data_IF_224450540628
#
_entry.id   IF_224450540628
#
_cell.length_a   1.000
_cell.length_b   1.000
_cell.length_c   1.000
_cell.angle_alpha   90.00
_cell.angle_beta   90.00
_cell.angle_gamma   90.00
#
_symmetry.space_group_name_H-M   'P 1'
#
loop_
_entity.id
_entity.type
_entity.pdbx_description
1 polymer ?
#
# COMPACT_ATOMS: atom_id res chain seq x y z
N UNK A 1 -26.54 -20.62 0.26
CA UNK A 1 -27.26 -19.40 0.40
C UNK A 1 -26.88 -18.61 1.73
N UNK A 2 -25.41 -18.85 2.68
CA UNK A 2 -25.42 -17.89 3.72
C UNK A 2 -24.02 -17.20 3.95
N UNK A 3 -23.26 -17.03 2.92
CA UNK A 3 -22.08 -16.46 3.09
C UNK A 3 -22.32 -14.72 2.63
N UNK A 4 -22.97 -14.54 1.67
CA UNK A 4 -23.47 -13.24 1.10
C UNK A 4 -24.29 -12.45 2.69
N UNK A 5 -24.92 -13.23 3.62
CA UNK A 5 -25.43 -12.43 4.67
C UNK A 5 -24.77 -12.39 5.73
N UNK A 6 -23.21 -12.66 6.03
CA UNK A 6 -22.24 -12.48 7.24
C UNK A 6 -21.43 -11.15 6.44
N UNK A 7 -21.11 -11.19 5.15
CA UNK A 7 -20.03 -10.21 4.73
C UNK A 7 -20.85 -8.79 5.07
N UNK A 8 -22.26 -8.64 4.52
CA UNK A 8 -23.33 -7.38 4.88
C UNK A 8 -23.43 -7.27 6.29
N UNK A 9 -23.74 -8.06 7.14
CA UNK A 9 -23.75 -7.99 8.30
C UNK A 9 -22.61 -7.17 9.34
N UNK A 10 -21.35 -7.84 8.95
CA UNK A 10 -20.19 -7.41 9.18
C UNK A 10 -19.93 -6.06 9.41
N UNK A 11 -19.98 -5.72 7.56
CA UNK A 11 -20.48 -4.17 7.04
C UNK A 11 -20.97 -3.29 8.48
N UNK A 12 -21.97 -3.65 8.97
CA UNK A 12 -23.15 -2.70 9.30
C UNK A 12 -22.72 -2.81 10.92
N UNK A 13 -21.43 -3.56 10.99
CA UNK A 13 -21.17 -3.54 12.64
C UNK A 13 -19.96 -3.17 12.87
N UNK A 14 -19.05 -2.71 12.05
CA UNK A 14 -17.80 -2.28 11.83
C UNK A 14 -18.03 -0.55 12.04
N UNK A 15 -17.84 -0.13 13.38
CA UNK A 15 -17.85 1.19 13.89
C UNK A 15 -16.83 2.05 13.28
N UNK A 16 -16.46 2.46 12.19
CA UNK A 16 -15.65 3.30 11.52
C UNK A 16 -14.67 3.90 12.54
N UNK A 17 -13.02 3.05 12.65
CA UNK A 17 -12.16 3.05 13.63
C UNK A 17 -11.68 5.00 13.90
N UNK A 18 -12.36 5.56 12.90
CA UNK A 18 -12.06 7.26 12.59
C UNK A 18 -13.24 7.82 12.38
N UNK A 19 -14.34 8.40 13.15
CA UNK A 19 -15.32 9.06 12.89
C UNK A 19 -14.61 10.75 12.84
N UNK A 20 -15.07 11.23 11.53
CA UNK A 20 -14.29 12.29 11.30
C UNK A 20 -12.95 12.77 10.34
N UNK A 21 -12.67 11.50 9.75
CA UNK A 21 -11.85 10.98 8.62
C UNK A 21 -12.32 11.92 7.56
N UNK A 22 -12.67 13.10 6.87
CA UNK A 22 -13.39 13.33 6.24
C UNK A 22 -12.38 14.14 5.33
N UNK A 23 -13.00 13.80 3.93
CA UNK A 23 -12.64 15.01 3.18
C UNK A 23 -12.42 16.16 2.93
N UNK A 24 -11.85 17.22 3.48
CA UNK A 24 -11.46 18.60 2.95
C UNK A 24 -11.37 18.93 1.71
N UNK A 25 -11.89 18.89 0.50
CA UNK A 25 -12.11 19.06 -0.35
C UNK A 25 -11.85 20.86 -0.97
N UNK A 26 -10.58 21.44 -1.36
CA UNK A 26 -10.37 22.78 -2.14
C UNK A 26 -12.18 22.40 -3.42
N UNK A 27 -12.50 23.88 -3.25
CA UNK A 27 -13.07 23.66 -4.69
C UNK A 27 -12.68 23.46 -5.71
N UNK A 28 -11.44 24.10 -6.47
CA UNK A 28 -10.26 23.38 -7.37
C UNK A 28 -10.99 22.13 -7.48
N UNK A 29 -10.12 21.14 -6.34
CA UNK A 29 -10.32 19.69 -6.77
C UNK A 29 -11.19 19.18 -7.09
N UNK A 30 -12.93 19.62 -6.53
CA UNK A 30 -13.83 18.73 -6.87
C UNK A 30 -14.21 19.20 -8.61
N UNK A 31 -13.62 20.36 -8.70
CA UNK A 31 -14.10 20.92 -10.19
C UNK A 31 -13.07 19.75 -11.24
N UNK A 32 -11.64 19.93 -10.79
CA UNK A 32 -10.88 18.75 -11.62
C UNK A 32 -11.29 17.51 -11.74
N UNK A 33 -11.72 16.67 -10.41
CA UNK A 33 -12.39 15.56 -10.69
C UNK A 33 -13.93 15.32 -11.42
N UNK A 34 -14.65 16.32 -11.48
CA UNK A 34 -15.50 16.59 -12.04
C UNK A 34 -15.46 16.49 -13.54
N UNK A 35 -14.38 16.94 -14.27
CA UNK A 35 -13.84 17.23 -15.59
C UNK A 35 -13.02 15.70 -15.89
N UNK A 36 -12.54 15.24 -14.67
CA UNK A 36 -11.68 13.82 -15.20
C UNK A 36 -12.47 12.72 -14.75
N UNK A 37 -14.00 12.99 -14.15
CA UNK A 37 -15.10 12.04 -14.69
C UNK A 37 -15.35 12.11 -16.26
N UNK A 38 -16.08 13.44 -16.57
CA UNK A 38 -16.84 13.49 -17.44
C UNK A 38 -15.17 13.14 -18.46
N UNK A 39 -14.72 13.51 -18.74
CA UNK A 39 -13.16 12.88 -19.56
C UNK A 39 -12.75 11.04 -19.37
N UNK A 40 -12.80 10.63 -18.62
CA UNK A 40 -12.12 9.34 -18.44
C UNK A 40 -13.09 8.69 -18.24
N UNK A 41 -14.55 8.79 -18.10
CA UNK A 41 -15.54 8.17 -17.50
C UNK A 41 -15.66 6.87 -18.49
N UNK A 42 -15.73 5.45 -18.14
CA UNK A 42 -16.14 4.52 -18.28
C UNK A 42 -14.91 4.02 -18.85
N UNK A 43 -13.21 4.25 -18.67
CA UNK A 43 -12.29 4.29 -18.48
C UNK A 43 -11.80 3.55 -20.06
N UNK A 44 -12.21 4.30 -20.99
CA UNK A 44 -11.60 4.12 -22.22
C UNK A 44 -10.37 4.75 -22.77
N UNK A 45 -9.70 5.53 -21.88
CA UNK A 45 -8.20 5.85 -22.33
C UNK A 45 -7.15 4.63 -21.61
N UNK A 46 -8.00 4.25 -20.17
CA UNK A 46 -7.00 3.26 -19.72
C UNK A 46 -7.49 2.23 -20.62
N UNK A 47 -8.37 1.67 -21.26
CA UNK A 47 -8.63 0.66 -22.08
C UNK A 47 -7.88 0.52 -23.03
N UNK A 48 -7.89 1.60 -23.63
CA UNK A 48 -6.35 2.20 -25.42
C UNK A 48 -5.16 2.15 -24.96
N UNK A 49 -4.85 2.00 -23.57
CA UNK A 49 -3.75 2.13 -23.24
C UNK A 49 -3.08 0.89 -23.08
N UNK A 50 -4.08 -0.05 -22.42
CA UNK A 50 -3.72 -1.51 -22.31
C UNK A 50 -3.69 -2.25 -23.45
N UNK A 51 -3.97 -1.85 -24.75
CA UNK A 51 -3.53 -2.58 -26.15
C UNK A 51 -2.81 -1.96 -26.33
N UNK A 52 -1.72 -1.01 -25.55
CA UNK A 52 -0.29 -0.96 -26.52
C UNK A 52 0.41 -1.78 -25.27
N UNK A 53 1.52 -3.03 -26.37
CA UNK A 53 2.60 -4.53 -25.71
C UNK A 53 3.02 -3.91 -24.20
N UNK A 54 3.21 -4.62 -23.58
CA UNK A 54 3.45 -4.43 -22.22
C UNK A 54 3.20 -2.80 -20.60
N UNK A 55 2.21 -2.52 -21.68
CA UNK A 55 1.68 -1.28 -20.43
C UNK A 55 1.00 -2.33 -18.80
N UNK A 56 0.59 -3.33 -19.45
CA UNK A 56 0.19 -4.45 -18.41
C UNK A 56 0.87 -5.25 -17.47
N UNK A 57 2.13 -5.40 -17.79
CA UNK A 57 3.19 -5.70 -17.26
C UNK A 57 3.57 -5.07 -15.95
N UNK A 58 3.76 -5.75 -14.64
CA UNK A 58 4.16 -5.53 -13.63
C UNK A 58 5.91 -5.82 -13.09
N UNK A 59 6.31 -5.27 -12.98
CA UNK A 59 7.90 -5.88 -12.34
C UNK A 59 8.38 -6.18 -11.13
N UNK A 60 8.78 -7.12 -10.97
CA UNK A 60 8.88 -7.90 -9.70
C UNK A 60 10.52 -7.35 -9.04
N UNK A 61 9.97 -6.78 -7.86
CA UNK A 61 11.29 -6.35 -7.74
C UNK A 61 11.54 -6.86 -6.25
N UNK A 62 13.22 -7.86 -6.37
CA UNK A 62 13.53 -8.66 -5.33
C UNK A 62 14.83 -7.93 -4.45
N UNK A 63 14.17 -7.66 -3.08
CA UNK A 63 15.37 -7.54 -1.92
C UNK A 63 15.65 -8.28 -1.09
N UNK A 64 16.62 -9.07 -1.07
CA UNK A 64 16.94 -9.85 0.17
C UNK A 64 18.05 -9.37 1.38
N UNK A 65 17.46 -8.62 2.47
CA UNK A 65 18.21 -8.41 3.44
C UNK A 65 18.42 -8.74 4.85
N UNK A 66 19.34 -8.28 5.18
CA UNK A 66 20.09 -9.49 6.63
C UNK A 66 19.54 -8.28 7.92
N UNK A 67 18.02 -8.67 8.20
CA UNK A 67 17.64 -7.74 9.28
C UNK A 67 16.92 -8.69 10.61
N UNK A 68 17.00 -9.89 10.08
CA UNK A 68 16.05 -10.65 11.08
C UNK A 68 16.86 -10.87 12.70
N UNK A 69 17.05 -10.93 14.09
CA UNK A 69 17.38 -11.01 14.82
C UNK A 69 17.76 -12.41 14.73
N UNK A 70 19.18 -12.66 15.37
CA UNK A 70 19.37 -13.74 15.81
C UNK A 70 18.78 -14.14 17.00
N UNK A 71 18.63 -15.64 16.26
CA UNK A 71 18.05 -16.35 17.96
C UNK A 71 19.29 -17.73 17.86
N UNK A 72 19.33 -17.76 19.59
CA UNK A 72 20.22 -18.72 20.45
C UNK A 72 19.54 -20.12 20.18
N UNK A 73 20.74 -20.76 18.99
CA UNK A 73 20.11 -22.09 18.95
C UNK A 73 19.09 -21.97 17.74
N UNK A 74 18.82 -21.45 16.98
CA UNK A 74 17.82 -21.49 15.76
C UNK A 74 18.61 -21.34 14.51
N UNK A 75 17.94 -22.30 13.84
CA UNK A 75 18.45 -22.61 13.03
C UNK A 75 18.06 -21.19 11.60
N UNK A 76 18.46 -21.14 9.96
CA UNK A 76 18.49 -20.12 9.65
C UNK A 76 16.82 -20.36 9.11
N UNK A 77 16.56 -19.07 9.03
CA UNK A 77 14.68 -18.46 8.88
C UNK A 77 14.55 -16.98 7.67
N UNK A 78 14.04 -16.94 7.19
CA UNK A 78 13.71 -16.43 6.37
C UNK A 78 12.49 -15.85 6.21
N UNK A 79 11.87 -14.37 6.10
CA UNK A 79 10.60 -13.89 6.40
C UNK A 79 10.56 -13.48 5.28
N UNK A 80 9.57 -13.70 4.06
CA UNK A 80 8.97 -13.24 2.67
C UNK A 80 7.92 -12.32 2.88
N UNK A 81 8.07 -11.63 2.36
CA UNK A 81 7.27 -9.97 2.88
C UNK A 81 6.98 -9.38 1.71
N UNK A 82 5.74 -9.75 0.75
CA UNK A 82 5.43 -9.08 -0.45
C UNK A 82 4.81 -8.03 -0.12
N UNK A 83 5.61 -6.89 -1.12
CA UNK A 83 4.39 -5.40 -0.77
C UNK A 83 3.99 -5.12 -2.04
N UNK A 84 2.76 -4.48 -2.27
CA UNK A 84 2.01 -3.54 -3.13
C UNK A 84 1.38 -2.17 -2.66
N UNK A 85 1.57 -1.37 -3.79
CA UNK A 85 0.66 -0.17 -3.18
C UNK A 85 -0.09 0.72 -4.08
N UNK A 86 -0.51 1.34 -4.22
CA UNK A 86 -1.56 2.51 -5.15
C UNK A 86 -2.19 1.65 -6.02
N UNK A 87 -2.81 0.99 -5.65
CA UNK A 87 -3.87 0.26 -6.83
C UNK A 87 -4.53 1.55 -7.69
N UNK A 88 -5.42 2.18 -7.03
CA UNK A 88 -6.18 2.76 -7.83
C UNK A 88 -7.25 2.43 -8.69
N UNK A 89 -8.10 1.74 -8.14
CA UNK A 89 -9.16 0.67 -9.02
C UNK A 89 -9.84 1.76 -9.43
N UNK A 90 -10.51 1.32 -10.93
CA UNK A 90 -11.09 2.98 -11.11
C UNK A 90 -10.59 2.75 -12.80
N UNK A 91 -10.84 3.99 -13.31
CA UNK A 91 -11.30 4.22 -14.70
C UNK A 91 -9.73 4.85 -15.49
N UNK A 92 -8.57 5.31 -15.03
CA UNK A 92 -7.39 5.17 -15.03
C UNK A 92 -6.99 4.33 -14.80
N UNK A 93 -6.94 3.13 -14.08
CA UNK A 93 -5.93 1.79 -13.62
C UNK A 93 -6.65 1.07 -15.19
N UNK A 94 -5.09 0.18 -15.99
CA UNK A 94 -5.55 -0.14 -16.94
C UNK A 94 -6.24 -2.03 -17.22
N UNK A 95 -7.34 -1.86 -17.14
CA UNK A 95 -7.63 -3.18 -17.27
C UNK A 95 -6.59 -4.55 -17.33
N UNK A 96 -6.73 -5.81 -17.39
CA UNK A 96 -5.77 -6.58 -16.44
C UNK A 96 -4.29 -6.64 -16.41
N UNK A 97 -4.08 -4.71 -15.50
CA UNK A 97 -2.80 -4.42 -14.79
C UNK A 97 -3.11 -5.44 -13.24
N UNK A 98 -4.08 -4.84 -12.45
CA UNK A 98 -4.58 -5.81 -11.43
C UNK A 98 -4.32 -6.89 -11.29
N UNK A 99 -5.06 -7.65 -12.65
CA UNK A 99 -4.98 -8.97 -12.79
C UNK A 99 -3.45 -9.89 -12.39
N UNK A 100 -2.61 -8.84 -13.21
CA UNK A 100 -1.12 -9.31 -13.53
C UNK A 100 -0.11 -9.70 -12.55
N UNK A 101 -0.66 -8.37 -11.53
CA UNK A 101 -0.21 -7.91 -9.98
C UNK A 101 -0.77 -8.97 -9.43
N UNK A 102 -2.07 -9.24 -9.19
CA UNK A 102 -2.53 -10.40 -7.85
C UNK A 102 -2.33 -11.42 -8.38
N UNK A 103 -1.89 -12.07 -9.76
CA UNK A 103 -1.43 -13.35 -9.94
C UNK A 103 -0.29 -13.31 -9.33
N UNK A 104 0.87 -12.14 -9.94
CA UNK A 104 2.67 -12.88 -9.36
C UNK A 104 1.91 -12.34 -7.60
N UNK A 105 1.66 -12.22 -7.08
CA UNK A 105 1.09 -11.89 -5.45
C UNK A 105 1.32 -13.48 -4.86
N UNK A 106 -0.08 -13.75 -5.65
CA UNK A 106 -0.84 -15.32 -5.33
C UNK A 106 0.53 -16.34 -5.53
N UNK A 107 1.42 -16.35 -6.81
CA UNK A 107 2.25 -17.10 -7.44
C UNK A 107 3.39 -16.90 -6.31
N UNK A 108 3.81 -15.68 -5.81
CA UNK A 108 4.75 -15.70 -4.56
C UNK A 108 4.76 -16.29 -3.29
N UNK A 109 3.43 -16.65 -2.85
CA UNK A 109 2.86 -17.25 -2.14
C UNK A 109 4.00 -16.57 -0.32
N UNK A 110 3.88 -15.46 -0.14
CA UNK A 110 4.35 -14.73 0.79
C UNK A 110 3.81 -14.87 2.25
N UNK A 111 4.88 -15.16 3.35
CA UNK A 111 4.52 -15.07 4.71
C UNK A 111 3.55 -13.90 5.18
N UNK A 112 3.83 -12.71 4.37
CA UNK A 112 3.16 -11.30 4.94
C UNK A 112 2.96 -10.79 3.74
N UNK A 113 1.76 -10.43 3.74
CA UNK A 113 1.30 -9.40 2.68
C UNK A 113 1.78 -8.10 2.82
N UNK A 114 1.85 -7.13 2.29
CA UNK A 114 1.78 -5.60 3.16
C UNK A 114 1.13 -4.97 1.61
N UNK A 115 0.15 -4.28 2.17
CA UNK A 115 -0.58 -3.18 1.38
C UNK A 115 -0.32 -2.05 2.21
N UNK A 116 0.05 -1.03 1.09
CA UNK A 116 0.25 0.00 1.42
C UNK A 116 -0.60 1.33 1.18
N UNK A 117 -1.95 1.33 0.98
CA UNK A 117 -3.00 2.42 0.38
C UNK A 117 -3.30 2.48 -0.79
N UNK A 118 -4.22 3.71 -1.02
CA UNK A 118 -4.49 4.07 -2.19
C UNK A 118 -4.85 2.64 -2.90
N UNK A 119 -5.77 2.73 -2.23
CA UNK A 119 -6.67 1.05 -3.12
C UNK A 119 -7.89 1.61 -3.97
N UNK A 120 -8.46 2.75 -4.34
CA UNK A 120 -9.30 2.97 -5.08
C UNK A 120 -8.88 4.48 -5.58
N UNK A 121 -9.13 4.93 -6.91
CA UNK A 121 -9.18 6.06 -7.83
C UNK A 121 -10.50 6.82 -7.63
N UNK A 122 -10.82 7.78 -6.85
CA UNK A 122 -11.87 9.38 -6.79
C UNK A 122 -12.87 8.47 -5.64
N UNK A 123 -13.69 8.19 -5.77
CA UNK A 123 -14.88 7.11 -4.80
C UNK A 123 -14.63 5.71 -4.83
N UNK A 124 -14.41 5.63 -3.77
CA UNK A 124 -15.23 4.07 -3.13
C UNK A 124 -16.21 3.93 -3.39
N UNK A 125 -16.49 3.11 -4.33
CA UNK A 125 -18.00 2.44 -4.88
C UNK A 125 -18.27 0.85 -4.06
N UNK A 126 -19.54 0.70 -3.87
CA UNK A 126 -19.70 -0.75 -3.51
C UNK A 126 -18.85 -2.32 -4.15
N UNK A 127 -18.72 -1.52 -5.48
CA UNK A 127 -18.18 -2.30 -6.71
C UNK A 127 -16.85 -2.62 -6.51
N UNK A 128 -15.91 -1.52 -6.48
CA UNK A 128 -14.35 -1.18 -6.31
C UNK A 128 -14.20 -1.93 -4.74
N UNK A 129 -15.28 -1.92 -3.45
CA UNK A 129 -14.42 -2.64 -2.15
C UNK A 129 -14.79 -3.73 -2.83
N UNK A 130 -16.16 -4.61 -3.33
CA UNK A 130 -15.65 -6.09 -3.63
C UNK A 130 -14.83 -6.49 -4.77
N UNK A 131 -14.57 -5.96 -5.27
CA UNK A 131 -12.83 -6.15 -6.64
C UNK A 131 -12.03 -5.91 -5.23
N UNK A 132 -11.73 -5.29 -4.57
CA UNK A 132 -10.49 -5.09 -3.37
C UNK A 132 -10.46 -6.09 -2.85
N UNK A 133 -11.81 -6.23 -2.03
CA UNK A 133 -12.33 -7.64 -1.14
C UNK A 133 -11.32 -8.92 -1.82
N UNK A 134 -12.26 -8.91 -3.20
CA UNK A 134 -11.60 -10.47 -3.59
C UNK A 134 -10.01 -10.79 -3.98
N UNK A 135 -9.28 -9.63 -4.49
CA UNK A 135 -8.41 -9.54 -4.67
C UNK A 135 -7.46 -10.23 -3.68
N UNK A 136 -7.36 -9.42 -2.96
CA UNK A 136 -6.87 -9.46 -1.55
C UNK A 136 -7.24 -10.64 -0.77
N UNK A 137 -7.78 -11.35 -0.82
CA UNK A 137 -8.89 -12.37 -0.31
C UNK A 137 -7.54 -13.94 -0.92
N UNK A 138 -8.02 -13.65 -2.29
CA UNK A 138 -7.17 -14.70 -3.34
C UNK A 138 -5.80 -14.67 -3.33
N UNK A 139 -4.95 -13.42 -1.89
CA UNK A 139 -3.46 -14.20 -2.04
C UNK A 139 -3.08 -14.85 -1.24
N UNK A 140 -2.59 -16.24 -0.67
CA UNK A 140 -2.44 -16.92 -0.28
C UNK A 140 -1.29 -16.51 1.34
N UNK A 141 -0.84 -15.48 1.88
CA UNK A 141 -0.46 -15.16 2.74
C UNK A 141 -0.87 -15.46 3.72
N UNK A 142 0.03 -15.96 5.60
CA UNK A 142 -0.45 -15.98 6.44
C UNK A 142 -0.89 -15.14 7.56
N UNK A 143 -0.44 -13.91 6.63
CA UNK A 143 -0.41 -12.49 7.48
C UNK A 143 -0.85 -11.37 6.30
N UNK A 144 -1.93 -10.79 6.33
CA UNK A 144 -2.00 -9.85 5.85
C UNK A 144 -2.24 -8.43 6.96
N UNK A 145 -1.70 -7.94 5.72
CA UNK A 145 -1.62 -5.91 6.80
C UNK A 145 -1.67 -4.81 5.88
N UNK A 146 -2.52 -3.84 6.47
CA UNK A 146 -2.84 -3.02 5.25
C UNK A 146 -2.65 -1.57 5.98
N UNK A 147 -2.31 -0.31 5.61
CA UNK A 147 -2.71 1.27 5.74
C UNK A 147 -3.10 1.66 5.31
N UNK A 148 -4.16 2.66 5.21
CA UNK A 148 -4.62 3.71 4.08
C UNK A 148 -4.01 4.24 3.58
N UNK A 149 -3.83 5.13 2.36
CA UNK A 149 -3.71 6.01 1.59
C UNK A 149 -4.75 7.67 2.02
N UNK A 150 -4.42 8.61 0.99
CA UNK A 150 -4.53 9.90 1.03
C UNK A 150 -6.18 9.63 0.41
N UNK A 151 -6.03 8.77 -1.01
CA UNK A 151 -7.12 9.33 -2.02
C UNK A 151 -8.25 8.01 -1.14
N UNK A 152 -8.31 6.94 -0.13
CA UNK A 152 -8.66 6.13 0.52
C UNK A 152 -9.38 7.04 2.15
N UNK A 153 -8.59 7.41 2.20
CA UNK A 153 -9.38 9.05 3.46
C UNK A 153 -10.06 10.17 2.68
N UNK A 154 -9.88 10.13 1.70
CA UNK A 154 -10.82 10.98 0.64
C UNK A 154 -12.16 10.92 0.48
N UNK A 155 -12.02 9.53 0.37
CA UNK A 155 -13.45 8.99 -0.06
C UNK A 155 -14.63 8.11 1.37
N UNK A 156 -15.11 7.10 1.07
CA UNK A 156 -15.69 6.73 1.84
C UNK A 156 -14.55 5.48 2.69
N UNK A 157 -13.32 5.87 3.11
CA UNK A 157 -12.43 4.73 3.35
C UNK A 157 -13.07 3.81 4.15
N UNK A 158 -14.02 3.72 5.17
CA UNK A 158 -14.96 2.68 5.86
C UNK A 158 -15.34 1.63 5.09
N UNK A 159 -15.42 1.99 3.45
CA UNK A 159 -15.79 0.81 2.72
C UNK A 159 -14.49 -0.18 2.33
N UNK A 160 -13.65 0.50 2.35
CA UNK A 160 -12.48 0.16 1.86
C UNK A 160 -11.47 -1.14 3.14
N UNK A 161 -11.63 0.03 4.71
CA UNK A 161 -11.39 -0.94 6.00
C UNK A 161 -12.46 -2.26 5.79
N UNK A 162 -13.35 -1.82 5.28
CA UNK A 162 -14.42 -3.15 5.68
C UNK A 162 -13.83 -4.41 4.37
N UNK A 163 -13.83 -3.58 3.42
CA UNK A 163 -13.33 -4.69 2.17
C UNK A 163 -12.04 -5.51 2.99
N UNK A 164 -10.83 -5.03 3.12
CA UNK A 164 -10.01 -5.50 3.54
C UNK A 164 -10.09 -6.23 4.88
N UNK A 165 -10.50 -5.77 6.02
CA UNK A 165 -10.71 -6.77 7.18
C UNK A 165 -11.75 -7.93 6.66
N UNK A 166 -12.60 -8.03 5.84
CA UNK A 166 -13.38 -8.97 5.15
C UNK A 166 -12.60 -10.23 4.49
N UNK A 167 -11.48 -9.39 3.22
CA UNK A 167 -10.13 -10.43 2.80
C UNK A 167 -9.16 -10.57 4.01
N UNK A 168 -9.30 -10.90 5.67
CA UNK A 168 -8.60 -11.28 6.67
C UNK A 168 -6.84 -10.35 6.71
N UNK A 169 -7.43 -9.14 6.48
CA UNK A 169 -6.25 -7.82 6.58
C UNK A 169 -6.90 -7.27 7.77
N UNK A 170 -5.57 -7.18 8.10
CA UNK A 170 -5.44 -6.29 9.68
C UNK A 170 -5.17 -4.89 9.20
N UNK A 171 -5.56 -3.92 9.40
CA UNK A 171 -5.38 -2.39 9.25
C UNK A 171 -5.01 -1.88 10.16
N UNK A 172 -3.81 -1.03 9.94
CA UNK A 172 -2.83 -0.66 10.92
C UNK A 172 -3.25 1.15 10.75
N UNK A 173 -3.61 1.75 11.91
CA UNK A 173 -3.94 3.11 11.81
C UNK A 173 -3.36 3.79 13.45
N UNK A 174 -1.85 3.93 13.16
CA UNK A 174 -1.33 4.77 14.33
C UNK A 174 -1.20 3.05 15.10
N UNK A 175 -0.74 2.43 14.74
CA UNK A 175 -1.06 0.61 15.70
C UNK A 175 0.02 -0.42 14.86
N UNK A 176 0.67 -1.15 15.61
CA UNK A 176 1.58 -2.48 15.67
C UNK A 176 1.21 -3.58 15.96
N UNK A 177 1.72 -4.24 15.21
CA UNK A 177 1.18 -6.07 14.61
C UNK A 177 2.18 -6.64 14.61
N UNK A 178 2.73 -7.31 15.96
CA UNK A 178 3.43 -8.70 16.43
C UNK A 178 3.19 -9.48 15.38
N UNK A 179 4.10 -10.28 14.50
CA UNK A 179 3.78 -11.37 13.78
C UNK A 179 3.64 -12.97 14.94
N UNK A 180 2.70 -13.42 14.35
CA UNK A 180 2.88 -14.99 14.89
C UNK A 180 3.97 -16.19 14.95
N UNK A 181 4.03 -16.61 15.57
CA UNK A 181 5.09 -17.52 15.46
C UNK A 181 5.25 -18.16 13.93
N UNK A 182 6.63 -18.79 13.79
CA UNK A 182 7.59 -18.49 14.41
C UNK A 182 8.37 -17.31 14.32
N UNK A 183 7.79 -15.36 14.02
CA UNK A 183 8.49 -14.35 13.65
C UNK A 183 8.01 -13.53 14.73
N UNK A 184 7.74 -13.91 16.35
CA UNK A 184 7.20 -13.04 17.08
C UNK A 184 8.38 -12.12 17.75
N UNK A 185 9.39 -11.98 17.49
CA UNK A 185 10.57 -10.86 17.29
C UNK A 185 10.41 -9.85 16.39
N UNK A 186 9.11 -9.72 15.47
CA UNK A 186 8.83 -8.97 14.11
C UNK A 186 7.51 -8.10 14.95
N UNK A 187 7.89 -7.18 14.21
CA UNK A 187 6.63 -6.48 14.27
C UNK A 187 6.46 -5.45 13.08
N UNK A 188 5.46 -5.11 12.90
CA UNK A 188 4.42 -3.92 11.63
C UNK A 188 4.01 -2.90 12.40
N UNK A 189 4.48 -1.88 11.91
CA UNK A 189 4.52 -0.47 12.65
C UNK A 189 3.61 0.60 11.44
N UNK A 190 2.34 0.52 11.69
CA UNK A 190 1.64 1.39 10.32
C UNK A 190 1.34 2.93 11.06
N UNK A 191 2.23 3.97 10.41
CA UNK A 191 1.19 4.93 10.75
C UNK A 191 0.01 5.59 9.36
N UNK A 192 -0.41 6.40 10.40
CA UNK A 192 -1.78 7.02 9.80
C UNK A 192 -1.41 7.50 8.22
N UNK A 193 -2.05 8.24 7.56
CA UNK A 193 -1.64 8.86 5.94
C UNK A 193 -0.98 10.10 6.75
N UNK A 194 0.42 10.68 6.08
CA UNK A 194 0.97 11.55 6.77
C UNK A 194 0.46 13.49 6.21
N UNK A 195 -0.32 13.09 4.72
CA UNK A 195 -1.19 13.59 4.21
C UNK A 195 -2.69 14.25 4.33
N UNK A 196 -3.30 13.02 4.81
CA UNK A 196 -4.87 13.32 4.62
C UNK A 196 -5.06 12.60 6.13
N UNK A 197 -4.56 11.80 7.23
CA UNK A 197 -4.47 10.81 8.43
C UNK A 197 -4.09 12.11 9.51
N UNK A 198 -3.97 11.52 11.14
CA UNK A 198 -3.51 12.11 11.69
C UNK A 198 -1.94 11.21 12.39
N UNK A 199 -0.44 11.39 11.62
CA UNK A 199 0.18 10.22 12.24
C UNK A 199 0.31 10.76 13.44
N UNK A 200 0.90 9.78 14.09
CA UNK A 200 1.33 9.75 15.53
C UNK A 200 2.35 8.51 15.93
N UNK A 201 3.41 8.55 15.79
CA UNK A 201 4.66 7.55 15.82
C UNK A 201 4.63 6.99 16.94
N UNK A 202 4.16 7.78 18.54
CA UNK A 202 3.93 7.08 19.64
C UNK A 202 3.22 6.33 20.00
N UNK A 203 2.12 6.28 19.20
CA UNK A 203 0.87 5.67 19.56
C UNK A 203 1.10 4.42 18.28
N UNK A 204 1.74 4.70 17.31
CA UNK A 204 1.82 3.51 15.94
C UNK A 204 3.31 2.02 16.83
N UNK A 205 3.97 3.02 17.83
CA UNK A 205 5.08 2.11 18.06
C UNK A 205 4.52 1.42 19.76
N UNK A 206 3.72 1.59 19.99
CA UNK A 206 2.87 1.11 21.12
C UNK A 206 3.02 -0.35 21.25
N UNK A 207 2.98 -1.49 21.75
CA UNK A 207 2.53 -2.74 21.47
C UNK A 207 4.26 -3.77 20.42
N UNK A 208 4.96 -2.68 20.03
CA UNK A 208 6.35 -3.70 19.48
C UNK A 208 7.41 -3.01 20.10
N UNK A 209 6.91 -2.39 21.53
CA UNK A 209 8.42 -2.44 21.76
C UNK A 209 9.80 -3.54 22.28
N UNK A 210 9.20 -4.30 22.46
CA UNK A 210 10.03 -5.95 22.41
C UNK A 210 10.29 -6.60 21.38
N UNK A 211 9.59 -5.78 20.06
CA UNK A 211 10.12 -6.25 18.76
C UNK A 211 11.79 -6.32 18.54
N UNK A 212 12.24 -7.76 18.30
CA UNK A 212 13.99 -6.91 17.79
C UNK A 212 13.94 -6.51 16.50
N UNK A 213 13.23 -6.99 15.34
CA UNK A 213 13.12 -6.23 14.09
C UNK A 213 11.57 -5.57 14.03
N UNK A 214 11.55 -4.58 14.10
CA UNK A 214 10.40 -3.32 13.38
C UNK A 214 10.59 -2.73 12.20
N UNK A 215 9.73 -2.98 11.35
CA UNK A 215 9.26 -2.77 10.08
C UNK A 215 8.11 -1.54 9.78
N UNK A 216 8.53 -0.26 9.44
CA UNK A 216 7.46 0.87 9.30
C UNK A 216 6.89 0.85 8.34
N UNK A 217 5.42 1.22 8.04
CA UNK A 217 4.81 0.96 6.61
C UNK A 217 3.87 2.82 7.11
N UNK A 218 4.11 3.35 5.84
CA UNK A 218 4.01 4.65 5.66
C UNK A 218 3.78 5.13 3.85
N UNK A 219 1.89 5.19 4.32
CA UNK A 219 2.07 5.37 2.67
C UNK A 219 2.52 6.56 1.99
N UNK A 220 3.23 7.37 2.27
CA UNK A 220 4.25 8.31 1.59
C UNK A 220 5.44 8.74 2.47
N UNK A 221 6.27 9.08 1.96
CA UNK A 221 7.91 9.40 2.26
C UNK A 221 7.78 10.34 2.84
N UNK A 222 6.69 11.55 3.50
CA UNK A 222 6.33 12.19 3.90
C UNK A 222 6.45 11.46 5.98
N UNK A 223 6.35 10.46 5.81
CA UNK A 223 6.23 9.82 7.19
C UNK A 223 7.96 9.59 7.62
N UNK A 224 8.90 9.72 6.66
CA UNK A 224 10.13 9.59 6.95
C UNK A 224 10.43 10.96 8.35
N UNK A 225 10.48 11.85 8.54
CA UNK A 225 10.70 12.56 9.63
C UNK A 225 9.88 11.97 10.94
N UNK A 226 8.99 11.31 11.02
CA UNK A 226 7.96 10.93 11.52
C UNK A 226 8.17 9.81 12.36
N UNK A 227 9.02 8.83 11.24
CA UNK A 227 9.24 7.35 11.86
C UNK A 227 10.78 7.63 12.06
N UNK A 228 11.93 8.04 11.32
CA UNK A 228 13.04 7.55 11.56
C UNK A 228 14.01 7.93 12.83
N UNK A 229 14.68 7.42 13.30
CA UNK A 229 15.52 7.83 14.77
C UNK A 229 14.69 7.03 15.66
N UNK A 230 13.77 6.51 15.84
CA UNK A 230 12.75 5.44 16.17
C UNK A 230 12.86 4.16 16.32
N UNK A 231 13.91 3.58 15.60
CA UNK A 231 14.45 2.14 16.08
C UNK A 231 13.67 1.28 14.74
N UNK A 232 13.01 1.95 13.51
CA UNK A 232 13.01 0.92 13.28
C UNK A 232 14.48 0.56 11.75
N UNK A 233 14.35 -0.74 11.49
CA UNK A 233 15.13 -0.91 10.70
C UNK A 233 15.28 -0.96 8.95
N UNK A 234 13.48 -0.95 8.89
CA UNK A 234 12.87 -0.55 7.30
C UNK A 234 11.39 0.37 7.19
N UNK A 235 11.89 1.04 6.56
CA UNK A 235 10.46 1.82 6.74
C UNK A 235 9.51 1.57 4.82
N UNK A 236 8.63 1.03 4.45
CA UNK A 236 7.82 1.08 3.45
C UNK A 236 7.12 1.75 3.51
N UNK A 237 6.87 2.28 1.79
CA UNK A 237 6.46 3.66 0.94
C UNK A 237 5.94 3.66 0.29
N UNK A 238 4.37 3.83 -0.40
CA UNK A 238 4.08 4.20 -1.60
C UNK A 238 4.11 5.45 -2.15
N UNK A 239 2.76 6.04 -3.03
CA UNK A 239 2.56 7.71 -3.13
C UNK A 239 2.97 8.17 -4.42
N UNK A 240 4.25 8.02 -4.33
CA UNK A 240 4.76 9.08 -5.53
C UNK A 240 4.46 8.13 -6.94
N UNK A 241 4.43 6.99 -6.93
CA UNK A 241 4.38 6.09 -8.62
C UNK A 241 5.84 6.26 -8.98
N UNK A 242 6.82 6.82 -8.66
CA UNK A 242 7.69 7.23 -9.42
C UNK A 242 7.80 7.87 -10.01
N UNK A 243 7.06 9.43 -9.74
CA UNK A 243 6.29 10.63 -10.46
C UNK A 243 5.73 10.24 -11.83
N UNK A 244 5.33 8.41 -11.62
CA UNK A 244 3.94 8.03 -12.42
C UNK A 244 4.98 8.13 -13.80
N UNK A 245 5.11 9.64 -14.91
CA UNK A 245 5.48 9.73 -15.81
C UNK A 245 7.17 10.44 -15.83
N UNK A 246 7.91 9.50 -15.57
CA UNK A 246 9.33 9.89 -15.53
C UNK A 246 10.16 10.08 -17.29
N UNK A 247 11.05 10.13 -16.92
CA UNK A 247 12.58 10.24 -17.92
C UNK A 247 13.37 9.48 -17.51
N UNK A 248 14.33 9.25 -18.75
CA UNK A 248 15.71 8.86 -17.96
C UNK A 248 16.37 9.22 -17.12
N UNK A 249 16.34 10.62 -16.97
CA UNK A 249 16.85 11.77 -15.96
C UNK A 249 16.07 11.62 -14.58
N UNK A 250 15.07 10.94 -15.09
CA UNK A 250 14.13 10.90 -13.70
C UNK A 250 12.81 11.36 -13.47
N UNK A 251 11.67 11.40 -12.49
CA UNK A 251 10.66 11.77 -12.73
C UNK A 251 10.51 13.24 -12.97
N UNK A 252 9.11 13.39 -13.71
CA UNK A 252 8.64 14.80 -14.35
C UNK A 252 8.15 15.48 -13.17
N UNK A 253 7.41 15.06 -12.70
CA UNK A 253 6.32 15.66 -11.31
C UNK A 253 6.23 14.72 -9.81
N UNK A 254 6.91 14.79 -8.73
CA UNK A 254 6.36 14.36 -7.61
C UNK A 254 6.21 15.20 -6.63
N UNK A 255 4.97 14.71 -5.72
CA UNK A 255 4.55 15.97 -4.81
C UNK A 255 5.25 15.22 -3.29
N UNK A 256 5.12 16.51 -2.94
CA UNK A 256 5.78 16.40 -1.34
C UNK A 256 7.18 16.58 -1.35
N UNK A 257 7.57 16.52 -0.16
CA UNK A 257 9.35 17.57 -0.67
C UNK A 257 10.27 15.87 0.00
N UNK A 258 9.55 15.25 0.50
CA UNK A 258 10.38 13.65 0.81
C UNK A 258 9.82 12.82 -0.02
N UNK A 259 8.76 12.44 -0.94
CA UNK A 259 8.67 11.87 -2.24
C UNK A 259 9.36 12.94 -3.49
N UNK A 260 9.47 14.18 -3.33
CA UNK A 260 10.61 14.43 -4.45
C UNK A 260 11.82 14.13 -4.31
N UNK A 261 11.93 13.80 -2.73
CA UNK A 261 13.88 13.40 -2.39
C UNK A 261 13.71 12.13 -2.54
N UNK A 262 12.79 11.00 -2.58
CA UNK A 262 12.65 9.46 -2.53
C UNK A 262 11.94 9.27 -3.23
N UNK A 263 11.90 9.19 -4.39
CA UNK A 263 10.79 9.30 -5.77
C UNK A 263 10.41 7.76 -5.85
N UNK A 264 11.31 6.64 -6.46
CA UNK A 264 11.33 5.30 -6.10
C UNK A 264 12.44 4.54 -5.83
N UNK A 265 12.44 3.34 -5.06
CA UNK A 265 13.83 2.78 -4.81
C UNK A 265 14.00 2.36 -3.57
N UNK A 266 15.39 2.09 -3.26
CA UNK A 266 15.92 1.20 -1.89
C UNK A 266 17.13 2.34 -1.61
N UNK A 267 16.62 3.07 -0.24
CA UNK A 267 17.41 4.24 0.12
C UNK A 267 18.20 3.51 1.83
N UNK A 268 19.27 4.22 2.03
CA UNK A 268 19.68 4.28 3.08
C UNK A 268 19.76 5.33 4.36
N UNK A 269 18.82 5.47 4.88
CA UNK A 269 18.99 6.75 6.05
C UNK A 269 19.43 6.37 7.51
N UNK A 270 20.69 6.77 7.40
CA UNK A 270 21.30 5.98 8.85
C UNK A 270 20.75 4.31 9.16
N UNK A 271 20.30 4.29 10.13
CA UNK A 271 20.12 2.68 10.53
C UNK A 271 19.06 1.84 9.84
N UNK A 272 17.86 2.68 9.38
CA UNK A 272 17.32 2.42 8.24
C UNK A 272 16.76 2.33 7.18
N UNK A 273 16.77 1.38 6.50
CA UNK A 273 16.39 0.91 5.17
C UNK A 273 15.07 1.85 4.91
N UNK A 274 14.76 2.62 3.76
CA UNK A 274 13.96 3.32 2.90
C UNK A 274 13.82 2.73 1.28
N UNK A 275 12.32 1.96 1.90
CA UNK A 275 11.97 1.68 0.22
C UNK A 275 10.92 2.26 -0.26
N UNK A 276 10.59 3.22 -1.39
CA UNK A 276 9.95 3.61 -2.16
C UNK A 276 9.09 2.70 -3.38
N UNK A 277 7.92 2.50 -3.66
CA UNK A 277 7.24 1.26 -4.58
C UNK A 277 7.09 2.68 -5.92
N UNK A 278 7.06 2.34 -6.81
CA UNK A 278 6.17 3.05 -7.97
C UNK A 278 4.66 3.06 -7.77
N UNK A 279 4.18 2.06 -7.25
CA UNK A 279 2.81 1.95 -6.98
C UNK A 279 2.16 0.86 -8.47
N UNK A 280 0.99 0.32 -8.25
CA UNK A 280 0.41 -0.16 -9.60
C UNK A 280 -0.58 0.34 -10.63
N UNK A 281 -1.43 0.92 -9.99
CA UNK A 281 -2.26 2.17 -10.65
C UNK A 281 -2.03 3.34 -11.34
N UNK A 282 -2.91 4.18 -11.66
CA UNK A 282 -2.33 5.50 -12.51
C UNK A 282 -3.39 6.20 -11.50
N UNK A 283 -2.99 7.89 -11.47
CA UNK A 283 -3.88 8.42 -10.79
C UNK A 283 -3.65 10.16 -12.26
N UNK A 284 -4.18 10.89 -12.03
CA UNK A 284 -4.44 12.00 -12.59
C UNK A 284 -4.56 11.65 -14.54
N UNK A 285 -3.91 10.70 -14.92
CA UNK A 285 -3.57 10.13 -16.06
C UNK A 285 -3.40 9.02 -16.32
N UNK A 286 -4.47 8.34 -17.42
CA UNK A 286 -4.49 6.76 -17.60
C UNK A 286 -3.00 5.68 -18.34
N UNK A 287 -1.99 6.53 -17.92
CA UNK A 287 -0.70 5.69 -18.60
C UNK A 287 0.58 6.32 -17.66
N UNK A 288 1.61 5.57 -17.75
CA UNK A 288 2.86 5.83 -17.80
C UNK A 288 3.93 5.38 -18.47
N UNK A 289 4.62 6.27 -17.85
CA UNK A 289 6.26 6.69 -18.62
C UNK A 289 7.38 6.20 -17.68
N UNK A 290 8.46 5.65 -18.74
CA UNK A 290 9.78 5.08 -17.32
C UNK A 290 9.34 4.89 -16.05
N UNK A 291 8.15 4.88 -15.44
CA UNK A 291 7.28 4.39 -13.98
C UNK A 291 6.91 3.20 -14.28
N UNK A 292 7.52 1.81 -14.61
CA UNK A 292 6.37 0.82 -14.77
C UNK A 292 6.51 0.21 -13.28
N UNK A 293 4.42 -0.17 -12.72
CA UNK A 293 4.71 -0.67 -12.26
C UNK A 293 4.99 -1.61 -11.50
N UNK A 294 4.90 -1.91 -10.04
CA UNK A 294 5.58 -2.73 -9.52
C UNK A 294 5.11 -3.46 -8.10
N UNK A 295 5.27 -4.69 -7.77
CA UNK A 295 5.53 -5.38 -6.55
C UNK A 295 6.36 -5.76 -6.33
N UNK A 296 6.97 -5.48 -5.15
CA UNK A 296 8.10 -6.11 -4.17
C UNK A 296 8.30 -7.39 -3.49
N UNK A 297 9.07 -8.23 -3.15
CA UNK A 297 9.14 -8.94 -2.99
C UNK A 297 10.85 -9.01 -1.55
N UNK A 298 10.71 -8.85 -0.34
CA UNK A 298 11.73 -8.43 0.80
C UNK A 298 11.86 -10.41 1.29
N UNK A 299 13.07 -10.73 1.22
CA UNK A 299 13.39 -11.56 1.65
C UNK A 299 14.42 -11.65 3.13
N UNK A 300 13.72 -11.19 4.05
CA UNK A 300 14.37 -11.07 5.45
C UNK A 300 15.14 -12.46 5.84
N UNK A 301 16.45 -11.94 6.43
CA UNK A 301 17.11 -13.23 6.86
C UNK A 301 17.90 -12.99 8.01
N UNK A 302 18.38 -13.49 9.00
CA UNK A 302 19.26 -13.44 9.79
C UNK A 302 20.49 -12.50 9.90
N UNK A 303 20.98 -11.62 10.53
CA UNK A 303 22.10 -11.23 10.82
C UNK A 303 23.18 -11.76 11.15
#
# INVERSE_FOLDING_TARGET
>A
MTRSRVAVFVSLLVKPRSPGRGRHYSRKRLVGESIARAVYGGGWTARAWALVPGRTAVDLLRHDLALLPARPGGGERALRVAFASDMHIGPLTAPGLLDNAFALLTELRPDVLVLDGDYVYMEATPEMARELEARVAAVPARTKIAILGNHDLWTHHHRIEAALLAAGATVLINEALVLPAPFEDVAFVGLDDPWAGKPDAERALRGAEGAGLRIGLSHSPEGVPILQGRGLALLLCGHTHGGQIALPSGPVVVHGEHGRRWPAGLYQLGDMSLFVSRGLGSVDLPFRAYARPDVSLFTLTGR
#
